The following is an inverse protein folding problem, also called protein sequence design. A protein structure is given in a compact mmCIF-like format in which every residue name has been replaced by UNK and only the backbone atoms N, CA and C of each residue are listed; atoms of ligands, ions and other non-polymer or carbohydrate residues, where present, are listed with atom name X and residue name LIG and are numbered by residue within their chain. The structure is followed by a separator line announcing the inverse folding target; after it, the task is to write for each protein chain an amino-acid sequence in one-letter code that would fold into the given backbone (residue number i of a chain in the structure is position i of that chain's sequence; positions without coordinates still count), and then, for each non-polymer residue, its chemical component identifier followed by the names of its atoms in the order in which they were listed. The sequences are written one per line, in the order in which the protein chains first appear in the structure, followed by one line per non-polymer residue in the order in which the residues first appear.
data_IF_379509601069
#
_entry.id   IF_379509601069
#
_cell.length_a   1.000
_cell.length_b   1.000
_cell.length_c   1.000
_cell.angle_alpha   90.00
_cell.angle_beta   90.00
_cell.angle_gamma   90.00
#
_symmetry.space_group_name_H-M   'P 1'
#
loop_
_entity.id
_entity.type
_entity.pdbx_description
1 polymer ?
#
# COMPACT_ATOMS: atom_id res chain seq x y z
N UNK A 1 1.04 23.56 12.05
CA UNK A 1 2.06 22.75 11.64
C UNK A 1 2.97 22.56 13.09
N UNK A 2 2.64 21.33 13.64
CA UNK A 2 4.03 21.08 14.69
C UNK A 2 4.95 20.53 14.15
N UNK A 3 5.97 20.64 14.68
CA UNK A 3 7.49 20.89 14.42
C UNK A 3 8.13 19.58 15.19
N UNK A 4 7.42 18.95 16.39
CA UNK A 4 7.14 18.00 16.80
C UNK A 4 7.30 16.59 15.26
N UNK A 5 6.30 16.73 14.72
CA UNK A 5 5.91 15.92 13.69
C UNK A 5 7.09 15.90 12.19
N UNK A 6 7.45 17.07 12.39
CA UNK A 6 8.32 17.12 11.12
C UNK A 6 9.75 16.35 11.65
N UNK A 7 10.28 16.40 12.78
CA UNK A 7 10.99 15.94 13.42
C UNK A 7 10.91 14.09 13.81
N UNK A 8 9.86 13.54 13.97
CA UNK A 8 10.01 12.20 14.23
C UNK A 8 9.57 11.84 12.38
N UNK A 9 9.07 12.78 11.50
CA UNK A 9 9.63 12.06 10.08
C UNK A 9 10.83 11.89 9.53
N UNK A 10 11.68 12.93 9.93
CA UNK A 10 13.32 13.13 9.61
C UNK A 10 14.21 11.91 9.98
N UNK A 11 13.92 11.35 11.34
CA UNK A 11 14.80 10.48 11.93
C UNK A 11 14.50 9.65 11.44
N UNK A 12 13.28 8.92 10.97
CA UNK A 12 13.10 7.79 10.61
C UNK A 12 13.62 6.76 9.51
N UNK A 13 13.75 6.88 8.86
CA UNK A 13 14.39 6.48 7.55
C UNK A 13 15.71 5.45 7.85
N UNK A 14 16.42 6.25 9.06
CA UNK A 14 18.00 6.07 9.51
C UNK A 14 18.24 4.48 10.52
N UNK A 15 16.67 4.34 11.13
CA UNK A 15 16.87 3.40 12.19
C UNK A 15 16.98 1.79 11.61
N UNK A 16 16.30 1.68 10.87
CA UNK A 16 16.14 0.33 9.91
C UNK A 16 17.49 -0.62 9.62
N UNK A 17 17.91 0.71 8.98
CA UNK A 17 19.58 0.37 8.44
C UNK A 17 20.85 -0.10 9.41
N UNK A 18 20.44 -0.10 10.86
CA UNK A 18 21.32 -0.07 11.47
C UNK A 18 21.03 -1.34 12.62
N UNK A 19 20.09 -2.11 12.68
CA UNK A 19 19.22 -3.04 13.56
C UNK A 19 20.28 -3.75 14.03
N UNK A 20 20.99 -4.32 13.12
CA UNK A 20 22.02 -5.83 13.33
C UNK A 20 23.49 -5.60 14.24
N UNK A 21 23.31 -4.09 15.03
CA UNK A 21 24.72 -4.21 15.42
C UNK A 21 24.34 -2.85 16.29
N UNK A 22 23.04 -2.78 17.01
CA UNK A 22 23.35 -2.19 18.10
C UNK A 22 23.10 -2.94 19.60
N UNK A 23 23.92 -1.99 20.45
CA UNK A 23 23.81 -2.60 21.95
C UNK A 23 22.42 -3.30 22.56
N UNK A 24 22.48 -4.05 23.25
CA UNK A 24 21.48 -5.07 23.75
C UNK A 24 20.44 -3.50 24.31
N UNK A 25 20.85 -2.89 25.08
CA UNK A 25 20.36 -1.39 25.65
C UNK A 25 19.44 -0.69 24.60
N UNK A 26 20.20 -0.45 23.69
CA UNK A 26 19.53 0.35 22.73
C UNK A 26 18.45 -0.45 21.93
N UNK A 27 18.72 -1.68 21.47
CA UNK A 27 17.68 -2.75 20.84
C UNK A 27 16.61 -2.78 21.85
N UNK A 28 16.44 -2.69 23.22
CA UNK A 28 15.35 -2.99 23.78
C UNK A 28 14.50 -1.17 24.10
N UNK A 29 15.52 -0.44 23.50
CA UNK A 29 14.60 1.23 23.89
C UNK A 29 14.03 1.51 22.39
N UNK A 30 14.55 0.94 21.16
CA UNK A 30 14.06 1.08 20.07
C UNK A 30 12.73 0.06 19.90
N UNK A 31 12.72 -1.33 20.50
CA UNK A 31 11.55 -1.64 20.55
C UNK A 31 10.75 -1.55 21.35
N UNK A 32 10.63 -1.02 22.83
CA UNK A 32 9.73 -0.44 23.47
C UNK A 32 9.22 0.90 23.18
N UNK A 33 9.87 1.44 21.89
CA UNK A 33 9.10 2.87 21.33
C UNK A 33 8.91 2.63 20.31
N UNK A 34 9.26 1.31 19.60
CA UNK A 34 8.01 0.88 18.55
C UNK A 34 6.58 0.19 18.94
N UNK A 35 6.88 -0.35 20.26
CA UNK A 35 5.51 -1.03 20.95
C UNK A 35 4.76 0.51 21.30
N UNK A 36 5.41 1.43 22.41
CA UNK A 36 4.61 2.74 22.30
C UNK A 36 4.22 3.25 20.97
N UNK A 37 4.68 3.52 19.99
CA UNK A 37 3.76 4.24 19.29
C UNK A 37 3.02 2.91 18.71
N UNK A 38 2.63 1.73 17.93
CA UNK A 38 1.84 1.02 17.82
C UNK A 38 0.50 1.50 18.80
N UNK A 39 0.75 1.39 19.92
CA UNK A 39 0.12 1.46 20.90
C UNK A 39 -1.07 2.72 20.97
N UNK A 40 0.07 3.87 20.83
CA UNK A 40 -0.25 5.41 20.51
C UNK A 40 -1.28 5.31 18.96
N UNK A 41 -1.09 4.85 18.18
CA UNK A 41 -1.49 4.92 16.44
C UNK A 41 -2.92 3.77 16.65
N UNK A 42 -3.05 3.15 17.58
CA UNK A 42 -3.84 1.81 17.72
C UNK A 42 -5.29 2.88 18.22
N UNK A 43 -4.62 3.78 19.48
CA UNK A 43 -5.54 4.60 20.40
C UNK A 43 -6.41 5.80 19.61
N UNK A 44 -5.46 6.51 18.99
CA UNK A 44 -5.49 7.67 17.81
C UNK A 44 -6.94 6.70 16.37
N UNK A 45 -6.68 5.52 16.02
CA UNK A 45 -7.44 4.79 15.27
C UNK A 45 -8.75 4.60 15.68
N UNK A 46 -8.57 4.19 17.01
CA UNK A 46 -10.21 3.90 17.63
C UNK A 46 -10.50 4.81 18.10
N UNK A 47 -9.93 6.40 18.09
CA UNK A 47 -10.67 7.22 19.15
C UNK A 47 -11.42 8.15 17.62
N UNK A 48 -10.50 8.22 16.34
CA UNK A 48 -10.93 8.28 14.89
C UNK A 48 -11.90 7.65 14.26
N UNK A 49 -12.13 6.05 14.78
CA UNK A 49 -13.37 5.23 14.42
C UNK A 49 -14.65 5.20 15.17
N UNK A 50 -14.67 6.19 16.53
CA UNK A 50 -15.54 6.50 17.00
C UNK A 50 -16.06 7.66 16.89
N UNK A 51 -15.15 8.26 16.80
CA UNK A 51 -15.46 10.18 15.74
C UNK A 51 -16.16 9.80 14.72
N UNK A 52 -15.90 9.26 13.58
CA UNK A 52 -16.68 8.90 12.51
C UNK A 52 -18.05 8.02 12.75
N UNK A 53 -18.18 7.04 13.53
CA UNK A 53 -19.32 6.30 14.02
C UNK A 53 -20.01 7.46 14.37
N UNK A 54 -20.03 8.43 15.26
CA UNK A 54 -20.56 9.34 15.83
C UNK A 54 -21.22 10.63 14.59
N UNK A 55 -20.33 10.72 14.49
CA UNK A 55 -20.43 11.83 12.27
C UNK A 55 -21.88 11.32 11.91
N UNK A 56 -21.31 10.24 11.29
CA UNK A 56 -22.48 8.63 10.86
C UNK A 56 -23.78 8.95 11.18
N UNK A 57 -24.13 8.77 12.80
CA UNK A 57 -25.24 8.96 13.50
C UNK A 57 -25.44 10.34 13.61
N UNK A 58 -24.92 11.63 13.66
CA UNK A 58 -25.42 12.69 13.18
C UNK A 58 -26.27 12.71 11.99
N UNK A 59 -25.35 12.73 11.14
CA UNK A 59 -26.13 12.76 9.40
C UNK A 59 -27.10 12.03 9.37
N UNK A 60 -27.51 10.85 9.82
CA UNK A 60 -28.61 9.92 9.44
C UNK A 60 -29.87 10.54 10.29
N UNK A 61 -29.69 11.26 11.42
CA UNK A 61 -30.73 12.09 11.98
C UNK A 61 -30.72 13.11 11.72
N UNK A 62 -30.02 14.14 10.83
CA UNK A 62 -29.94 15.05 9.89
C UNK A 62 -31.01 14.67 8.67
N UNK A 63 -31.04 13.70 7.73
CA UNK A 63 -31.48 13.03 7.34
C UNK A 63 -32.48 12.64 7.47
N UNK A 64 -33.28 11.81 8.57
CA UNK A 64 -34.38 11.88 8.92
C UNK A 64 -35.03 13.29 9.00
N UNK A 65 -34.97 13.61 9.35
CA UNK A 65 -35.45 15.37 9.93
C UNK A 65 -35.39 16.01 8.70
N UNK A 66 -35.17 15.82 8.09
CA UNK A 66 -35.03 16.76 6.27
C UNK A 66 -36.12 16.39 5.71
N UNK A 67 -36.29 14.95 5.40
CA UNK A 67 -36.85 14.00 5.10
C UNK A 67 -38.52 13.97 5.79
N UNK A 68 -38.62 14.13 6.91
CA UNK A 68 -39.62 14.37 7.58
C UNK A 68 -39.73 16.31 7.31
N UNK A 69 -39.16 17.14 7.41
CA UNK A 69 -39.44 18.62 6.39
C UNK A 69 -39.90 18.72 5.23
N UNK A 70 -40.05 17.42 4.28
CA UNK A 70 -39.81 17.73 3.10
C UNK A 70 -39.13 18.29 2.11
N UNK A 71 -37.91 18.58 2.79
CA UNK A 71 -36.67 19.10 2.17
C UNK A 71 -36.02 18.11 1.06
N UNK A 72 -36.55 17.74 0.29
CA UNK A 72 -35.81 16.21 -0.68
C UNK A 72 -34.35 16.65 -1.12
N UNK A 73 -34.48 17.83 -1.63
CA UNK A 73 -32.53 18.46 -1.76
C UNK A 73 -31.77 18.01 -0.73
N UNK A 74 -32.10 18.72 0.24
CA UNK A 74 -31.22 18.78 1.63
C UNK A 74 -30.96 17.28 1.91
N UNK A 75 -32.47 16.30 2.09
CA UNK A 75 -32.14 14.95 2.44
C UNK A 75 -31.01 13.98 1.18
N UNK A 76 -31.35 14.43 0.19
CA UNK A 76 -30.54 13.69 -0.91
C UNK A 76 -29.00 14.06 -0.91
N UNK A 77 -28.41 15.01 -0.62
CA UNK A 77 -27.09 15.30 -0.48
C UNK A 77 -26.77 15.12 0.95
N UNK A 78 -27.25 14.66 1.92
CA UNK A 78 -26.89 13.92 3.27
C UNK A 78 -26.81 12.35 3.15
N UNK A 79 -27.93 11.94 2.30
CA UNK A 79 -27.39 10.74 1.85
C UNK A 79 -26.66 10.09 0.91
N UNK A 80 -25.66 10.91 0.12
CA UNK A 80 -24.75 11.28 -1.03
C UNK A 80 -23.55 10.92 -0.17
N UNK A 81 -23.73 12.01 1.05
CA UNK A 81 -22.41 12.12 1.97
C UNK A 81 -22.10 10.85 2.53
N UNK A 82 -23.40 10.43 3.17
CA UNK A 82 -23.27 8.68 3.97
C UNK A 82 -22.92 8.29 3.63
N UNK A 83 -23.17 7.77 1.93
CA UNK A 83 -22.44 6.31 1.51
C UNK A 83 -21.51 6.96 0.87
N UNK A 84 -20.81 8.29 0.64
CA UNK A 84 -18.84 8.46 0.84
C UNK A 84 -18.76 7.51 1.96
N UNK A 85 -18.70 8.44 3.10
CA UNK A 85 -18.23 7.78 4.59
C UNK A 85 -18.41 6.31 4.98
N UNK A 86 -19.31 5.65 4.31
CA UNK A 86 -19.82 4.59 4.04
C UNK A 86 -18.87 3.49 3.64
N UNK A 87 -18.23 3.87 2.00
CA UNK A 87 -17.35 3.51 1.27
C UNK A 87 -16.08 4.05 1.66
N UNK A 88 -15.68 4.73 2.26
CA UNK A 88 -14.26 5.26 3.05
C UNK A 88 -14.02 4.27 4.30
N UNK A 89 -15.41 4.25 5.47
CA UNK A 89 -15.22 3.09 6.61
C UNK A 89 -14.96 1.92 6.48
N UNK A 90 -15.44 1.38 5.08
CA UNK A 90 -15.39 -0.01 4.74
C UNK A 90 -13.99 -0.20 4.41
N UNK A 91 -13.05 0.19 3.85
CA UNK A 91 -11.37 0.37 3.78
C UNK A 91 -10.43 0.22 4.78
N UNK A 92 -10.96 0.47 5.74
CA UNK A 92 -10.40 0.35 6.94
C UNK A 92 -10.34 -0.59 7.85
N UNK A 93 -11.27 -1.52 7.81
CA UNK A 93 -11.76 -2.65 8.19
C UNK A 93 -11.21 -4.45 7.78
N UNK A 94 -10.06 -4.15 7.48
CA UNK A 94 -8.98 -4.94 7.23
C UNK A 94 -9.25 -6.50 8.11
N UNK A 95 -10.78 -7.39 7.63
CA UNK A 95 -10.92 -7.99 7.70
C UNK A 95 -10.07 -9.07 6.33
N UNK A 96 -9.16 -9.70 6.64
CA UNK A 96 -8.55 -10.10 5.77
C UNK A 96 -8.99 -11.52 4.92
N UNK A 97 -9.33 -10.74 3.99
CA UNK A 97 -10.26 -12.11 2.77
C UNK A 97 -9.64 -13.34 3.13
N UNK A 98 -10.96 -13.91 3.33
CA UNK A 98 -11.60 -14.99 4.02
C UNK A 98 -9.89 -16.39 3.34
N UNK A 99 -8.82 -16.16 3.71
CA UNK A 99 -8.03 -17.47 3.38
C UNK A 99 -6.45 -16.38 3.03
N UNK A 100 -6.25 -15.51 3.08
CA UNK A 100 -5.45 -14.84 3.55
C UNK A 100 -4.60 -15.40 4.65
N UNK A 101 -2.78 -15.43 4.51
CA UNK A 101 -2.39 -15.08 5.78
C UNK A 101 -2.29 -13.91 6.39
N UNK A 102 -2.42 -13.47 7.95
CA UNK A 102 -1.94 -12.85 8.46
C UNK A 102 -0.54 -11.74 7.34
N UNK A 103 -0.36 -10.34 7.40
CA UNK A 103 0.14 -9.79 6.91
C UNK A 103 1.91 -10.32 7.00
N UNK A 104 2.28 -10.35 8.54
CA UNK A 104 3.43 -10.35 9.10
C UNK A 104 4.29 -11.95 8.26
N UNK A 105 2.95 -13.25 8.53
CA UNK A 105 3.40 -14.31 7.82
C UNK A 105 3.15 -14.44 6.02
N UNK A 106 2.22 -13.57 5.48
CA UNK A 106 2.64 -13.19 4.06
C UNK A 106 4.18 -12.59 3.89
N UNK A 107 4.47 -11.75 4.24
CA UNK A 107 5.60 -11.43 4.24
C UNK A 107 6.90 -12.10 4.02
N UNK A 108 7.13 -13.21 4.93
CA UNK A 108 8.11 -14.12 5.39
C UNK A 108 7.86 -15.10 3.85
N UNK A 109 7.11 -15.22 3.16
CA UNK A 109 6.95 -16.00 1.67
C UNK A 109 7.53 -15.30 0.34
N UNK A 110 7.54 -13.94 0.80
CA UNK A 110 8.07 -12.63 -0.31
C UNK A 110 8.90 -12.35 -0.93
N UNK A 111 9.77 -12.85 -1.76
CA UNK A 111 10.85 -12.03 -1.99
C UNK A 111 10.45 -11.47 -3.73
N UNK A 112 11.08 -10.64 -3.84
CA UNK A 112 10.89 -9.32 -4.91
C UNK A 112 12.90 -9.20 -4.86
N UNK A 113 13.05 -8.80 -6.32
CA UNK A 113 14.39 -7.95 -7.03
C UNK A 113 13.79 -7.48 -8.47
N UNK A 114 14.23 -6.13 -7.88
CA UNK A 114 13.82 -5.51 -9.25
C UNK A 114 15.54 -4.85 -9.79
N UNK A 115 15.46 -4.68 -10.96
CA UNK A 115 17.10 -3.99 -11.10
C UNK A 115 17.09 -3.10 -12.45
N UNK A 116 17.40 -2.18 -12.44
CA UNK A 116 17.69 -1.07 -13.82
C UNK A 116 18.65 -1.45 -14.55
N UNK A 117 18.71 -1.97 -15.63
CA UNK A 117 19.81 -2.15 -16.86
C UNK A 117 20.60 -0.81 -16.80
N UNK A 118 21.90 -1.02 -15.84
CA UNK A 118 23.26 -0.20 -16.40
C UNK A 118 23.60 -0.72 -17.39
N UNK A 119 23.66 0.21 -19.13
CA UNK A 119 23.85 -0.19 -20.30
C UNK A 119 25.53 -0.80 -20.63
N UNK A 120 24.87 -1.99 -20.96
CA UNK A 120 25.98 -2.94 -21.61
C UNK A 120 25.08 -4.47 -22.16
N UNK A 121 25.30 -4.94 -23.43
CA UNK A 121 24.79 -5.74 -24.89
C UNK A 121 24.47 -7.38 -24.16
N UNK A 122 25.05 -7.03 -22.93
CA UNK A 122 25.38 -8.71 -22.30
C UNK A 122 24.83 -9.21 -21.00
N UNK A 123 23.88 -7.71 -20.07
CA UNK A 123 23.49 -8.28 -18.83
C UNK A 123 22.14 -7.76 -18.82
N UNK A 124 20.83 -8.83 -18.95
CA UNK A 124 19.73 -8.71 -18.77
C UNK A 124 19.34 -8.67 -17.33
N UNK A 125 19.09 -7.22 -17.43
CA UNK A 125 18.95 -6.44 -15.43
C UNK A 125 17.64 -7.45 -15.66
N UNK A 126 17.16 -8.07 -14.28
CA UNK A 126 16.38 -8.87 -13.73
C UNK A 126 15.19 -8.42 -13.05
N UNK A 127 13.92 -8.79 -12.83
CA UNK A 127 12.82 -8.75 -12.25
C UNK A 127 12.39 -10.11 -11.68
N UNK A 128 12.29 -10.33 -10.68
CA UNK A 128 11.62 -11.30 -10.31
C UNK A 128 11.11 -11.15 -8.80
N UNK A 129 9.69 -12.11 -9.11
CA UNK A 129 8.88 -12.05 -7.87
C UNK A 129 8.51 -13.41 -7.42
N UNK A 130 8.72 -14.12 -5.98
CA UNK A 130 8.51 -15.11 -5.60
C UNK A 130 7.33 -15.34 -4.54
N UNK A 131 6.71 -15.96 -4.43
CA UNK A 131 5.36 -16.08 -3.12
C UNK A 131 5.14 -17.29 -2.85
N UNK A 132 5.63 -17.78 -1.57
CA UNK A 132 5.46 -19.25 -1.64
C UNK A 132 5.78 -20.21 -2.97
N UNK A 133 4.82 -20.95 -3.52
CA UNK A 133 5.15 -21.65 -4.88
C UNK A 133 5.24 -21.29 -5.94
N UNK A 134 4.47 -19.75 -6.13
CA UNK A 134 4.67 -18.80 -7.04
C UNK A 134 5.42 -17.62 -7.31
N UNK A 135 5.88 -18.02 -8.66
CA UNK A 135 6.99 -17.46 -9.31
C UNK A 135 6.88 -16.92 -10.26
N UNK A 136 7.52 -16.12 -10.80
CA UNK A 136 7.56 -14.74 -11.85
C UNK A 136 8.91 -14.37 -12.41
N UNK A 137 9.00 -14.71 -13.16
CA UNK A 137 10.55 -14.34 -13.69
C UNK A 137 10.47 -13.76 -15.09
N UNK A 138 11.10 -12.08 -15.27
CA UNK A 138 11.29 -11.65 -16.61
C UNK A 138 10.53 -11.45 -17.54
N UNK A 139 9.67 -10.27 -17.61
CA UNK A 139 9.56 -9.07 -18.81
C UNK A 139 10.33 -7.90 -18.49
N UNK A 140 10.41 -7.27 -19.16
CA UNK A 140 10.78 -5.88 -19.35
C UNK A 140 9.25 -4.96 -19.25
N UNK A 141 9.45 -4.07 -18.29
CA UNK A 141 7.85 -3.51 -17.55
C UNK A 141 7.90 -3.63 -16.70
N UNK A 142 6.37 -3.38 -16.05
CA UNK A 142 5.75 -3.96 -14.35
C UNK A 142 5.83 -4.82 -14.18
N UNK A 143 6.28 -5.96 -13.13
CA UNK A 143 5.76 -7.31 -13.42
C UNK A 143 4.90 -6.85 -11.83
N UNK A 144 3.16 -7.88 -11.87
CA UNK A 144 2.34 -7.57 -11.02
C UNK A 144 1.87 -8.91 -10.88
N UNK A 145 2.14 -9.69 -9.47
CA UNK A 145 1.18 -10.51 -8.98
C UNK A 145 0.11 -10.05 -7.77
N UNK A 146 -0.91 -10.40 -7.61
CA UNK A 146 -2.16 -10.42 -6.82
C UNK A 146 -2.49 -11.37 -6.25
N UNK A 147 -2.46 -11.70 -4.92
CA UNK A 147 -3.50 -13.03 -4.31
C UNK A 147 -4.53 -12.54 -4.30
N UNK A 148 -5.34 -13.13 -4.27
CA UNK A 148 -6.70 -12.86 -3.41
C UNK A 148 -6.98 -14.67 -2.66
N UNK A 149 -7.49 -14.55 -1.11
CA UNK A 149 -7.66 -16.06 -0.61
C UNK A 149 -5.79 -16.74 -0.85
N UNK A 150 -4.98 -15.98 -0.67
CA UNK A 150 -3.88 -17.13 -1.12
C UNK A 150 -3.75 -17.97 -2.21
N UNK A 151 -4.51 -17.33 -3.03
CA UNK A 151 -4.61 -17.60 -4.94
C UNK A 151 -4.10 -16.48 -5.84
N UNK A 152 -3.15 -16.87 -6.96
CA UNK A 152 -2.86 -15.91 -7.90
C UNK A 152 -3.99 -15.66 -8.84
N UNK A 153 -4.31 -14.36 -8.64
CA UNK A 153 -5.39 -13.90 -9.56
C UNK A 153 -5.22 -13.06 -10.72
N UNK A 154 -3.95 -12.10 -10.21
CA UNK A 154 -3.09 -11.51 -11.76
C UNK A 154 -1.51 -12.13 -11.48
N UNK A 155 -1.05 -12.60 -12.41
CA UNK A 155 0.43 -12.85 -13.10
C UNK A 155 0.73 -12.75 -14.12
N UNK A 156 1.03 -10.83 -14.11
CA UNK A 156 1.12 -10.56 -15.56
C UNK A 156 2.32 -9.43 -15.72
N UNK A 157 2.86 -8.91 -17.03
CA UNK A 157 3.97 -7.93 -17.20
C UNK A 157 3.22 -6.93 -17.86
N UNK A 158 3.32 -5.73 -17.29
CA UNK A 158 2.89 -4.66 -18.21
C UNK A 158 3.49 -3.84 -18.84
N UNK A 159 3.60 -3.15 -19.97
CA UNK A 159 4.34 -2.82 -20.54
C UNK A 159 4.68 -1.25 -21.26
N UNK A 160 3.12 -0.80 -21.19
CA UNK A 160 2.64 0.68 -21.96
C UNK A 160 1.49 1.31 -20.67
N UNK A 161 1.22 2.32 -21.79
CA UNK A 161 0.43 3.04 -21.12
C UNK A 161 -0.59 2.53 -21.15
N UNK A 162 -1.19 1.83 -22.07
CA UNK A 162 -2.66 0.90 -22.07
C UNK A 162 -2.65 -0.23 -21.49
N UNK A 163 -1.56 -0.69 -21.29
CA UNK A 163 -1.41 -1.62 -20.00
C UNK A 163 -1.75 -1.09 -18.54
N UNK A 164 -1.43 -0.03 -18.64
CA UNK A 164 -1.39 0.51 -17.37
C UNK A 164 -2.90 1.08 -16.71
N UNK A 165 -3.76 1.16 -17.63
CA UNK A 165 -4.97 1.76 -18.09
C UNK A 165 -5.82 0.29 -17.32
N UNK A 166 -5.38 -0.76 -18.31
CA UNK A 166 -6.17 -2.47 -17.35
C UNK A 166 -5.83 -3.09 -16.29
N UNK A 167 -4.91 -2.41 -15.60
CA UNK A 167 -4.03 -2.76 -14.57
C UNK A 167 -4.72 -1.86 -13.33
N UNK A 168 -4.93 -0.26 -13.94
CA UNK A 168 -6.11 0.03 -12.61
C UNK A 168 -7.04 -0.27 -12.78
N UNK A 169 -8.42 -0.50 -13.95
CA UNK A 169 -9.47 -0.86 -13.40
C UNK A 169 -9.25 -2.62 -12.99
N UNK A 170 -8.11 -3.74 -12.80
CA UNK A 170 -7.85 -4.93 -12.62
C UNK A 170 -7.51 -4.31 -11.03
N UNK A 171 -6.76 -3.72 -10.70
CA UNK A 171 -6.54 -3.78 -9.13
C UNK A 171 -7.91 -2.53 -8.27
N UNK A 172 -8.49 -1.86 -8.94
CA UNK A 172 -9.65 -1.09 -8.62
C UNK A 172 -10.53 -2.34 -8.25
N UNK A 173 -10.99 -3.56 -9.12
CA UNK A 173 -11.81 -4.20 -8.99
C UNK A 173 -11.75 -5.36 -8.05
N UNK A 174 -10.37 -5.14 -7.18
CA UNK A 174 -10.19 -6.09 -6.24
C UNK A 174 -10.87 -6.27 -4.93
N UNK A 175 -10.94 -7.27 -4.36
CA UNK A 175 -11.42 -7.21 -2.92
C UNK A 175 -10.39 -6.40 -1.98
N UNK A 176 -10.93 -5.47 -0.72
CA UNK A 176 -9.78 -5.46 0.01
C UNK A 176 -9.23 -6.49 1.24
N UNK A 177 -7.86 -6.39 1.06
CA UNK A 177 -7.46 -7.08 1.74
C UNK A 177 -6.57 -8.35 0.63
N UNK A 178 -6.96 -7.77 -0.40
CA UNK A 178 -6.16 -8.48 -1.90
C UNK A 178 -4.80 -8.13 -1.81
N UNK A 179 -3.76 -9.09 -1.82
CA UNK A 179 -1.91 -9.14 -1.92
C UNK A 179 -1.72 -8.07 -3.16
N UNK A 180 -1.30 -7.62 -2.96
CA UNK A 180 -0.13 -6.98 -4.27
C UNK A 180 0.98 -6.74 -4.10
N UNK A 181 1.73 -7.26 -4.97
CA UNK A 181 3.58 -7.87 -5.29
C UNK A 181 3.69 -7.11 -6.54
N UNK A 182 4.47 -6.06 -6.55
CA UNK A 182 4.90 -4.93 -7.58
C UNK A 182 6.10 -5.24 -8.43
N UNK A 183 6.80 -5.26 -8.68
CA UNK A 183 8.75 -5.45 -9.30
C UNK A 183 8.92 -4.55 -10.70
N UNK A 184 9.35 -3.48 -10.97
CA UNK A 184 9.32 -2.54 -12.12
C UNK A 184 10.87 -3.14 -12.70
N UNK A 185 11.09 -3.59 -13.99
CA UNK A 185 12.08 -4.12 -14.66
C UNK A 185 11.91 -3.10 -16.07
N UNK A 186 13.07 -2.37 -16.28
CA UNK A 186 13.59 -1.12 -17.38
C UNK A 186 12.25 0.17 -17.96
N UNK A 187 13.13 0.57 -17.94
CA UNK A 187 12.10 1.72 -18.17
C UNK A 187 10.43 1.79 -18.58
N UNK A 188 9.34 2.56 -17.75
CA UNK A 188 8.02 2.99 -18.16
C UNK A 188 7.45 3.71 -18.33
N UNK A 189 6.14 3.92 -18.92
CA UNK A 189 6.16 5.29 -19.37
C UNK A 189 6.27 6.24 -18.13
N UNK A 190 7.16 7.96 -18.62
CA UNK A 190 7.40 8.56 -17.45
C UNK A 190 6.25 9.36 -17.21
N UNK A 191 5.03 9.08 -17.74
CA UNK A 191 3.80 10.44 -17.56
C UNK A 191 2.61 9.26 -17.08
N UNK A 192 2.51 8.62 -15.51
CA UNK A 192 1.96 8.02 -14.99
C UNK A 192 0.32 9.13 -14.99
N UNK A 193 -0.57 8.58 -14.86
CA UNK A 193 -2.26 9.06 -15.03
C UNK A 193 -2.20 9.17 -13.31
N UNK A 194 -2.60 10.36 -13.17
CA UNK A 194 -3.40 10.14 -11.42
C UNK A 194 -4.24 9.09 -10.97
N UNK A 195 -5.19 8.36 -12.28
CA UNK A 195 -5.52 7.33 -11.66
C UNK A 195 -4.23 6.10 -10.91
N UNK A 196 -3.68 5.93 -11.84
CA UNK A 196 -2.58 4.98 -11.15
C UNK A 196 -1.93 5.04 -10.11
N UNK A 197 -1.22 6.50 -9.75
CA UNK A 197 -0.85 7.08 -8.33
C UNK A 197 -2.36 6.73 -7.40
N UNK A 198 -3.50 6.99 -7.45
CA UNK A 198 -4.58 6.79 -6.77
C UNK A 198 -4.85 5.48 -6.20
N UNK A 199 -4.58 4.35 -7.64
CA UNK A 199 -4.60 3.26 -7.72
C UNK A 199 -3.29 2.06 -6.58
N UNK A 200 -2.04 2.81 -6.29
CA UNK A 200 -0.94 2.38 -6.11
C UNK A 200 -1.06 2.51 -4.34
N UNK A 201 -1.43 4.16 -3.89
CA UNK A 201 -2.11 4.35 -2.79
C UNK A 201 -3.12 3.68 -1.94
N UNK A 202 -3.86 3.36 -2.94
CA UNK A 202 -4.82 2.16 -2.16
C UNK A 202 -4.25 0.57 -1.88
N UNK A 203 -3.23 0.30 -2.08
CA UNK A 203 -2.63 -0.72 -1.85
C UNK A 203 -1.51 -0.83 -1.28
N UNK A 204 -1.20 0.67 -0.75
CA UNK A 204 -0.51 1.03 0.83
C UNK A 204 0.95 1.51 0.07
N UNK A 205 1.45 1.82 -1.23
CA UNK A 205 1.88 3.14 -1.73
C UNK A 205 2.12 4.32 -1.16
N UNK A 206 3.62 4.85 -0.68
CA UNK A 206 3.93 5.78 -0.17
C UNK A 206 3.59 6.99 -1.35
N UNK A 207 4.91 7.13 -2.20
CA UNK A 207 5.27 7.85 -2.83
C UNK A 207 4.74 7.96 -4.50
N UNK A 208 4.35 6.02 -4.67
CA UNK A 208 4.43 6.00 -5.99
C UNK A 208 5.63 6.50 -7.28
N UNK A 209 5.61 5.57 -8.13
CA UNK A 209 6.71 5.75 -9.06
C UNK A 209 6.71 7.01 -10.02
N UNK A 210 8.13 7.65 -10.06
CA UNK A 210 8.00 8.93 -10.61
C UNK A 210 9.18 8.77 -11.75
N UNK A 211 10.08 8.32 -12.03
CA UNK A 211 10.97 8.17 -12.40
C UNK A 211 11.88 6.46 -12.71
N UNK A 212 12.91 6.26 -13.49
CA UNK A 212 13.45 4.97 -14.65
C UNK A 212 13.95 4.57 -13.21
N UNK A 213 13.90 4.22 -12.38
CA UNK A 213 14.10 3.39 -11.08
C UNK A 213 13.66 1.72 -10.95
N UNK A 214 14.50 1.14 -10.58
CA UNK A 214 14.15 -0.23 -9.98
C UNK A 214 13.12 0.39 -8.85
N UNK A 215 12.27 -0.34 -8.96
CA UNK A 215 10.99 -0.21 -7.92
C UNK A 215 10.43 -1.41 -7.65
N UNK A 216 9.74 -1.70 -6.05
CA UNK A 216 9.29 -2.70 -5.81
C UNK A 216 7.65 -2.02 -4.85
N UNK A 217 7.00 -2.43 -4.75
CA UNK A 217 5.40 -2.43 -4.03
C UNK A 217 5.49 -3.51 -3.49
N UNK A 218 5.35 -4.45 -1.88
CA UNK A 218 4.51 -5.37 -1.42
C UNK A 218 3.48 -4.77 -0.80
N UNK A 219 2.29 -4.76 -0.78
CA UNK A 219 0.60 -3.86 -0.47
C UNK A 219 0.13 -5.09 -0.41
N UNK A 220 -1.45 -4.42 0.01
CA UNK A 220 -2.83 -5.20 0.22
C UNK A 220 -3.51 -3.94 -0.38
N UNK A 221 -4.60 -4.13 -1.02
CA UNK A 221 -5.56 -3.27 -1.32
C UNK A 221 -6.80 -3.36 -0.04
N UNK A 222 -6.24 -1.37 0.18
CA UNK A 222 -7.41 -0.96 1.61
C UNK A 222 -5.96 -0.38 2.60
N UNK A 223 -5.02 -1.27 1.75
CA UNK A 223 -3.97 -0.56 2.86
C UNK A 223 -4.01 1.11 3.23
N UNK A 224 -3.82 1.53 4.21
CA UNK A 224 -3.16 3.11 3.65
C UNK A 224 -1.81 3.13 3.55
N UNK A 225 -1.92 4.70 2.37
CA UNK A 225 -0.71 4.94 1.85
C UNK A 225 0.39 5.19 2.79
N UNK A 226 1.48 4.43 2.62
CA UNK A 226 3.06 4.39 3.37
C UNK A 226 2.53 2.72 3.97
N UNK A 227 1.50 2.23 4.26
CA UNK A 227 1.80 1.10 5.52
C UNK A 227 2.42 -0.69 4.75
N UNK A 228 2.17 0.03 3.10
CA UNK A 228 2.46 -1.40 2.43
C UNK A 228 4.46 -1.22 2.43
N UNK A 229 5.27 -1.99 1.84
CA UNK A 229 6.67 -2.18 1.76
C UNK A 229 6.52 -1.31 0.13
N UNK A 230 7.04 -0.10 0.36
CA UNK A 230 7.60 0.24 -1.10
C UNK A 230 8.85 0.44 -1.04
N UNK A 231 9.99 0.13 -1.91
CA UNK A 231 11.13 0.84 -2.24
C UNK A 231 11.54 0.95 -3.94
N UNK A 232 12.45 2.14 -4.17
CA UNK A 232 12.78 2.71 -5.20
C UNK A 232 13.88 2.99 -5.06
N UNK A 233 15.09 2.98 -5.86
CA UNK A 233 16.19 3.10 -5.96
C UNK A 233 17.00 2.69 -7.12
N UNK A 234 18.18 2.30 -6.96
CA UNK A 234 19.04 2.48 -8.43
C UNK A 234 20.46 1.87 -8.14
N UNK A 235 21.32 0.85 -8.30
CA UNK A 235 20.86 -0.17 -9.61
C UNK A 235 19.15 -1.59 -9.39
N UNK A 236 19.53 -1.55 -8.15
CA UNK A 236 18.74 -2.93 -7.48
C UNK A 236 18.14 -2.34 -6.31
N UNK A 237 16.61 -2.81 -6.17
CA UNK A 237 15.93 -2.46 -5.09
C UNK A 237 15.42 -4.38 -4.60
N UNK A 238 15.33 -4.88 -3.46
CA UNK A 238 15.06 -6.10 -3.29
C UNK A 238 14.20 -6.34 -1.75
N UNK A 239 13.22 -7.29 -2.08
CA UNK A 239 12.83 -7.75 -0.42
C UNK A 239 12.83 -9.26 -0.20
N UNK A 240 13.48 -9.39 0.80
CA UNK A 240 13.84 -8.73 2.15
C UNK A 240 15.03 -7.93 1.30
N UNK A 241 15.51 -6.89 2.38
CA UNK A 241 16.67 -6.28 1.86
C UNK A 241 17.78 -6.93 2.38
N UNK A 242 19.07 -6.84 1.16
CA UNK A 242 19.94 -7.58 1.29
C UNK A 242 20.69 -6.65 2.50
N UNK A 243 21.21 -7.46 3.83
CA UNK A 243 21.93 -6.54 5.22
C UNK A 243 22.62 -6.31 4.35
N UNK A 244 22.91 -4.95 4.18
CA UNK A 244 24.03 -4.10 3.96
C UNK A 244 25.16 -4.74 4.68
#
# INVERSE_FOLDING_TARGET
MNHLALLVALIFPLVGAWSSELPEDAAKAVSAFEKKRRDIEAKASAEVAKEAEALIKALQKLEDRETKAHHSEAALAIKATLEELAGASTSVSTKSAKGNKPWPDFLKEVRVVSQVFEGGDKACGSAAITIGPYAMTCARGLNVVVLVDGKPVIQKTYHDRTDFDKLVKELDALPPGAYVVMALQYDIARDFPDAWVKCLRSCGAKEALTDITAYLLIGAKGLRPGDGIEAVGTPVVQYPSAAK
#
